data_IF_025086177769
#
_entry.id   IF_025086177769
#
_cell.length_a   1.000
_cell.length_b   1.000
_cell.length_c   1.000
_cell.angle_alpha   90.00
_cell.angle_beta   90.00
_cell.angle_gamma   90.00
#
_symmetry.space_group_name_H-M   'P 1'
#
loop_
_entity.id
_entity.type
_entity.pdbx_description
1 polymer ?
#
# COMPACT_ATOMS: atom_id res chain seq x y z
N UNK A 1 -5.25 -13.45 -20.24
CA UNK A 1 -5.01 -14.40 -19.38
C UNK A 1 -5.80 -13.43 -18.41
N UNK A 2 -5.68 -12.12 -18.22
CA UNK A 2 -6.50 -11.03 -17.20
C UNK A 2 -7.45 -11.58 -16.30
N UNK A 3 -8.48 -12.51 -16.87
CA UNK A 3 -9.97 -12.23 -16.20
C UNK A 3 -9.91 -13.74 -15.71
N UNK A 4 -8.67 -14.35 -15.68
CA UNK A 4 -8.56 -15.73 -15.08
C UNK A 4 -7.51 -15.56 -14.38
N UNK A 5 -6.55 -14.16 -14.18
CA UNK A 5 -5.99 -13.89 -12.63
C UNK A 5 -6.65 -13.31 -12.09
N UNK A 6 -8.12 -12.47 -12.45
CA UNK A 6 -9.19 -11.88 -11.79
C UNK A 6 -9.90 -13.17 -10.63
N UNK A 7 -10.13 -14.42 -11.32
CA UNK A 7 -10.87 -15.36 -10.69
C UNK A 7 -9.71 -15.94 -9.65
N UNK A 8 -8.28 -15.92 -10.08
CA UNK A 8 -8.02 -16.63 -9.13
C UNK A 8 -7.22 -15.76 -7.82
N UNK A 9 -7.18 -14.63 -8.59
CA UNK A 9 -7.09 -13.67 -7.06
C UNK A 9 -8.55 -13.56 -5.96
N UNK A 10 -9.48 -13.49 -6.23
CA UNK A 10 -10.56 -13.75 -5.95
C UNK A 10 -10.36 -14.94 -4.82
N UNK A 11 -9.83 -16.18 -5.66
CA UNK A 11 -9.98 -17.60 -4.63
C UNK A 11 -8.32 -17.41 -3.99
N UNK A 12 -7.40 -16.53 -4.12
CA UNK A 12 -6.20 -17.09 -3.67
C UNK A 12 -6.39 -15.37 -2.18
N UNK A 13 -7.61 -14.94 -1.95
CA UNK A 13 -7.84 -13.75 -1.23
C UNK A 13 -7.27 -12.60 -1.88
N UNK A 14 -6.94 -12.05 -2.93
CA UNK A 14 -6.49 -10.59 -3.51
C UNK A 14 -7.27 -9.92 -3.37
N UNK A 15 -7.70 -8.93 -2.95
CA UNK A 15 -8.82 -7.94 -2.82
C UNK A 15 -8.79 -7.06 -3.92
N UNK A 16 -8.35 -6.50 -4.89
CA UNK A 16 -8.39 -5.45 -6.09
C UNK A 16 -7.27 -6.16 -7.40
N UNK A 17 -8.00 -5.99 -7.99
CA UNK A 17 -6.94 -6.10 -9.55
C UNK A 17 -5.69 -5.43 -9.60
N UNK A 18 -5.81 -4.07 -8.51
CA UNK A 18 -3.95 -3.68 -8.25
C UNK A 18 -3.52 -4.29 -7.72
N UNK A 19 -3.71 -5.49 -7.07
CA UNK A 19 -3.20 -5.99 -5.91
C UNK A 19 -2.43 -7.47 -6.83
N UNK A 20 -3.38 -7.76 -7.55
CA UNK A 20 -2.89 -8.59 -8.59
C UNK A 20 -1.67 -8.48 -9.29
N UNK A 21 -2.16 -7.02 -10.08
CA UNK A 21 -0.69 -6.61 -10.53
C UNK A 21 0.52 -6.56 -10.20
N UNK A 22 -0.01 -5.76 -8.64
CA UNK A 22 1.44 -5.84 -7.98
C UNK A 22 2.19 -7.08 -7.67
N UNK A 23 1.71 -8.31 -7.15
CA UNK A 23 1.45 -9.61 -7.17
C UNK A 23 2.33 -10.13 -8.16
N UNK A 24 1.97 -10.19 -9.25
CA UNK A 24 2.62 -10.20 -10.57
C UNK A 24 4.01 -9.83 -10.82
N UNK A 25 3.77 -8.57 -10.74
CA UNK A 25 5.05 -7.77 -10.42
C UNK A 25 6.38 -8.42 -10.30
N UNK A 26 6.04 -8.58 -8.86
CA UNK A 26 6.86 -9.07 -7.83
C UNK A 26 7.37 -10.50 -7.98
N UNK A 27 6.50 -11.38 -8.56
CA UNK A 27 6.57 -12.87 -8.87
C UNK A 27 7.60 -12.42 -10.55
N UNK A 28 7.11 -11.94 -11.32
CA UNK A 28 7.79 -11.66 -12.57
C UNK A 28 9.83 -11.26 -12.05
N UNK A 29 9.40 -10.53 -11.02
CA UNK A 29 11.11 -9.88 -10.94
C UNK A 29 12.09 -10.55 -9.91
N UNK A 30 11.63 -11.63 -9.57
CA UNK A 30 11.51 -12.37 -8.48
C UNK A 30 11.89 -11.80 -7.30
N UNK A 31 10.50 -11.50 -6.90
CA UNK A 31 11.08 -10.80 -5.60
C UNK A 31 10.11 -11.55 -4.48
N UNK A 32 10.27 -12.10 -3.49
CA UNK A 32 9.48 -13.08 -2.28
C UNK A 32 9.08 -12.19 -1.55
N UNK A 33 7.75 -12.41 -1.45
CA UNK A 33 7.02 -11.11 -0.15
C UNK A 33 6.06 -12.28 0.40
N UNK A 34 5.32 -11.71 1.35
CA UNK A 34 4.22 -12.44 2.28
C UNK A 34 2.88 -11.39 2.02
N UNK A 35 1.65 -11.59 1.83
CA UNK A 35 0.44 -11.26 1.06
C UNK A 35 -0.08 -11.07 2.30
N UNK A 36 -0.50 -10.02 2.89
CA UNK A 36 -1.48 -9.88 4.21
C UNK A 36 -1.29 -10.70 5.68
N UNK A 37 -0.01 -11.47 5.35
CA UNK A 37 0.33 -12.26 6.77
C UNK A 37 0.60 -11.55 8.25
N UNK A 38 1.36 -10.47 7.81
CA UNK A 38 2.30 -9.60 8.28
C UNK A 38 1.31 -8.19 9.24
N UNK A 39 1.29 -8.40 10.39
CA UNK A 39 0.10 -7.89 11.55
C UNK A 39 1.26 -6.66 12.01
N UNK A 40 0.90 -5.28 12.15
CA UNK A 40 1.51 -4.21 12.41
C UNK A 40 0.59 -3.19 13.63
N UNK A 41 1.19 -3.54 14.96
CA UNK A 41 0.57 -2.75 15.37
C UNK A 41 0.70 -0.95 15.46
N UNK A 42 -0.18 -0.12 16.15
CA UNK A 42 -0.02 1.27 15.90
C UNK A 42 -0.91 1.84 16.26
N UNK A 43 -0.65 2.64 17.32
CA UNK A 43 -1.77 3.60 18.21
C UNK A 43 -2.19 4.73 17.68
N UNK A 44 -3.56 4.94 18.22
CA UNK A 44 -4.56 5.95 17.51
C UNK A 44 -5.09 6.24 18.58
N UNK A 45 -6.47 6.91 18.64
CA UNK A 45 -7.09 7.03 19.78
C UNK A 45 -7.78 5.42 20.48
N UNK A 46 -7.28 4.21 19.79
CA UNK A 46 -6.98 3.05 20.47
C UNK A 46 -6.06 2.16 20.03
N UNK A 47 -5.47 1.19 20.48
CA UNK A 47 -4.97 0.31 19.87
C UNK A 47 -5.01 -0.51 18.40
N UNK A 48 -4.82 -0.20 16.96
CA UNK A 48 -4.91 -1.10 16.05
C UNK A 48 -3.62 -1.64 15.30
N UNK A 49 -4.65 -2.61 14.21
CA UNK A 49 -3.79 -3.29 13.86
C UNK A 49 -3.36 -2.66 12.29
N UNK A 50 -2.70 -2.49 11.93
CA UNK A 50 -1.85 -2.66 10.19
C UNK A 50 -1.34 -3.73 9.74
N UNK A 51 -1.99 -3.99 8.85
CA UNK A 51 -1.58 -5.14 7.79
C UNK A 51 -1.20 -5.09 6.22
N UNK A 52 0.03 -4.77 6.28
CA UNK A 52 0.57 -4.40 4.69
C UNK A 52 -0.34 -5.39 3.67
N UNK A 53 -0.30 -4.76 2.68
CA UNK A 53 -0.56 -5.81 1.26
C UNK A 53 0.82 -6.61 1.52
N UNK A 54 1.45 -5.96 1.11
CA UNK A 54 2.78 -6.82 0.57
C UNK A 54 3.88 -6.64 1.48
N UNK A 55 4.70 -7.36 2.01
CA UNK A 55 5.71 -7.44 2.57
C UNK A 55 7.03 -8.78 2.14
N UNK A 56 8.20 -7.35 2.06
CA UNK A 56 9.14 -8.17 0.67
C UNK A 56 10.21 -9.06 1.73
N UNK A 57 10.93 -10.19 1.14
CA UNK A 57 12.08 -10.75 1.83
C UNK A 57 12.99 -9.45 2.50
N UNK A 58 13.09 -8.71 1.69
CA UNK A 58 13.82 -7.17 2.32
C UNK A 58 13.27 -6.67 3.33
N UNK A 59 12.48 -6.80 3.66
CA UNK A 59 11.78 -5.90 4.71
C UNK A 59 10.86 -4.68 4.38
N UNK A 60 11.13 -4.50 3.25
CA UNK A 60 10.16 -3.74 2.25
C UNK A 60 8.70 -3.52 2.21
N UNK A 61 7.79 -3.02 2.80
CA UNK A 61 6.43 -2.81 2.83
C UNK A 61 6.03 -2.30 1.68
N UNK A 62 4.96 -2.95 0.58
CA UNK A 62 4.49 -2.36 -0.96
C UNK A 62 2.94 -2.24 -0.06
N UNK A 63 2.90 -1.27 -0.44
CA UNK A 63 0.95 -0.82 0.09
C UNK A 63 0.59 -0.38 -1.41
N UNK A 64 -0.77 -0.76 -1.95
CA UNK A 64 -1.34 -0.40 -3.26
C UNK A 64 -2.92 0.48 -2.82
N UNK A 65 -2.55 1.32 -3.35
CA UNK A 65 -3.70 2.10 -2.92
C UNK A 65 -4.79 2.73 -4.60
N UNK A 66 -5.80 2.36 -4.38
CA UNK A 66 -6.53 3.08 -5.72
C UNK A 66 -7.04 4.42 -5.02
N UNK A 67 -7.87 4.15 -3.78
CA UNK A 67 -8.51 5.65 -3.19
C UNK A 67 -7.60 5.73 -2.12
N UNK A 68 -6.51 6.83 -2.38
CA UNK A 68 -6.20 7.50 -1.13
C UNK A 68 -6.99 8.33 0.08
N UNK A 69 -7.99 8.01 0.88
CA UNK A 69 -8.69 8.69 1.88
C UNK A 69 -7.51 9.55 2.89
N UNK A 70 -8.26 10.56 3.53
CA UNK A 70 -8.00 11.21 4.60
C UNK A 70 -7.53 10.23 5.76
N UNK A 71 -8.29 9.51 5.83
CA UNK A 71 -8.14 8.26 7.09
C UNK A 71 -7.19 7.34 6.75
N UNK A 72 -6.53 6.91 5.66
CA UNK A 72 -5.74 6.46 5.17
C UNK A 72 -4.31 7.22 5.19
N UNK A 73 -4.34 8.38 4.97
CA UNK A 73 -3.56 9.39 5.28
C UNK A 73 -2.64 9.98 6.55
N UNK A 74 -3.99 9.82 7.66
CA UNK A 74 -3.64 9.88 8.52
C UNK A 74 -3.11 8.67 9.26
N UNK A 75 -3.94 7.46 8.70
CA UNK A 75 -2.91 6.23 9.67
C UNK A 75 -1.63 6.07 9.44
N UNK A 76 -1.25 6.18 8.20
CA UNK A 76 0.25 6.09 7.48
C UNK A 76 0.88 6.96 8.11
N UNK A 77 0.91 8.27 8.20
CA UNK A 77 1.82 8.95 9.46
C UNK A 77 1.47 8.60 10.76
N UNK A 78 0.66 7.98 11.34
CA UNK A 78 0.32 7.78 12.88
C UNK A 78 1.69 5.95 12.48
N UNK A 79 1.67 5.33 11.75
CA UNK A 79 2.34 4.16 11.80
C UNK A 79 3.46 5.00 11.37
N UNK A 80 4.20 5.73 10.58
CA UNK A 80 5.02 6.22 10.42
C UNK A 80 6.16 6.78 11.66
N UNK A 81 5.12 7.52 12.87
CA UNK A 81 5.82 8.18 13.69
C UNK A 81 6.46 6.85 14.32
N UNK A 82 5.37 5.76 14.42
CA UNK A 82 5.13 5.08 15.77
C UNK A 82 7.21 3.97 15.26
N UNK A 83 6.60 3.70 14.09
CA UNK A 83 7.43 2.33 13.22
C UNK A 83 8.43 3.45 12.88
N UNK A 84 9.60 4.28 12.71
CA UNK A 84 10.32 4.94 11.94
C UNK A 84 10.91 4.47 10.75
N UNK A 85 11.31 2.29 11.50
CA UNK A 85 12.26 1.99 10.82
C UNK A 85 11.40 1.35 9.61
N UNK A 86 10.38 1.01 9.76
CA UNK A 86 9.39 0.72 8.49
C UNK A 86 9.65 1.29 7.02
N UNK A 87 10.09 1.00 6.23
CA UNK A 87 10.20 1.01 4.64
C UNK A 87 9.07 1.10 3.61
N UNK A 88 8.08 1.66 4.18
CA UNK A 88 6.54 1.64 3.36
C UNK A 88 6.84 2.31 2.02
N UNK A 89 6.55 1.60 1.02
CA UNK A 89 6.74 2.50 0.00
C UNK A 89 4.96 1.99 -0.65
N UNK A 90 4.48 2.85 -1.08
CA UNK A 90 3.13 3.28 -2.06
C UNK A 90 3.01 2.72 -3.47
N UNK A 91 2.10 1.77 -3.43
CA UNK A 91 1.86 1.82 -5.47
C UNK A 91 0.30 1.98 -6.00
N UNK A 92 0.53 3.62 -6.42
CA UNK A 92 -1.05 4.28 -6.47
C UNK A 92 -1.83 3.58 -7.84
N UNK A 93 -2.84 3.33 -7.94
CA UNK A 93 -3.48 3.43 -9.36
C UNK A 93 -3.20 4.62 -10.13
N UNK A 94 -3.41 5.45 -9.80
CA UNK A 94 -2.89 7.25 -9.81
C UNK A 94 -2.13 7.95 -8.92
N UNK A 95 -1.10 8.31 -9.24
CA UNK A 95 -0.47 8.88 -8.05
C UNK A 95 -0.47 10.67 -7.99
N UNK A 96 -0.96 10.99 -9.76
CA UNK A 96 -1.15 11.94 -10.00
C UNK A 96 -2.89 12.45 -9.41
N UNK A 97 -3.88 11.74 -8.77
CA UNK A 97 -4.75 12.08 -8.71
C UNK A 97 -5.00 13.02 -7.29
N UNK A 98 -6.24 13.91 -7.12
CA UNK A 98 -5.78 14.63 -6.33
C UNK A 98 -6.14 14.42 -4.90
N UNK A 99 -5.81 14.53 -4.03
CA UNK A 99 -6.09 14.36 -2.07
C UNK A 99 -7.46 14.57 -2.41
N UNK A 100 -8.54 15.41 -2.68
CA UNK A 100 -9.82 15.83 -2.76
C UNK A 100 -10.42 16.71 -4.24
N UNK A 101 -10.99 16.92 -3.82
CA UNK A 101 -11.68 17.49 -4.74
C UNK A 101 -11.11 19.49 -4.76
N UNK A 102 -10.83 20.08 -5.70
CA UNK A 102 -10.19 21.23 -5.37
C UNK A 102 -9.13 21.95 -4.72
N UNK A 103 -8.40 20.01 -4.24
CA UNK A 103 -7.06 20.15 -3.76
C UNK A 103 -6.12 20.31 -4.85
N UNK A 104 -4.38 21.15 -4.08
CA UNK A 104 -3.99 21.75 -5.07
C UNK A 104 -2.67 20.41 -5.00
N UNK A 105 -2.63 19.52 -4.15
CA UNK A 105 -1.70 18.56 -4.04
C UNK A 105 -2.13 17.06 -4.23
N UNK A 106 -1.59 16.56 -5.25
CA UNK A 106 -1.69 14.90 -5.90
C UNK A 106 -1.18 14.18 -4.13
N UNK A 107 -1.71 12.60 -5.01
CA UNK A 107 -0.92 11.33 -4.19
C UNK A 107 0.25 11.51 -3.93
N UNK A 108 1.29 11.61 -4.78
CA UNK A 108 2.14 11.55 -5.32
C UNK A 108 3.11 12.75 -4.49
N UNK A 109 2.65 14.10 -4.53
CA UNK A 109 2.99 14.90 -3.68
C UNK A 109 2.88 15.12 -2.15
N UNK A 110 2.15 14.10 -1.79
CA UNK A 110 1.99 14.34 -0.32
C UNK A 110 2.86 13.37 0.27
N UNK A 111 2.98 12.19 -0.68
CA UNK A 111 4.42 11.27 -0.21
C UNK A 111 5.62 11.91 -0.56
N UNK A 112 5.88 12.28 -1.20
CA UNK A 112 6.63 13.50 -1.47
C UNK A 112 7.07 14.80 -0.41
N UNK A 113 6.36 15.06 0.15
CA UNK A 113 6.03 16.17 1.47
C UNK A 113 6.37 15.61 2.66
N UNK A 114 5.94 14.01 2.44
CA UNK A 114 5.68 12.88 4.00
C UNK A 114 7.37 12.39 4.43
N UNK A 115 8.10 12.18 2.83
CA UNK A 115 8.94 12.01 2.82
C UNK A 115 8.97 10.36 2.47
N UNK A 116 7.69 9.63 1.72
CA UNK A 116 7.69 8.36 1.59
C UNK A 116 7.61 8.18 -0.37
N UNK A 117 7.74 6.92 -0.49
CA UNK A 117 7.87 6.55 -1.78
C UNK A 117 7.29 5.88 -2.32
N UNK A 118 6.80 6.28 -3.47
CA UNK A 118 6.13 5.61 -4.03
C UNK A 118 5.99 5.57 -5.97
N UNK A 119 5.10 4.92 -6.13
CA UNK A 119 5.13 4.74 -7.89
C UNK A 119 4.05 4.71 -8.33
#
# INVERSE_FOLDING_TARGET
MKAKQFSAAMKHGYRSGLEVRTKDYLIEHNMPFKYEEVKIEWEDLMYRTYTPDFVLKNGIIIETKGLFSADDRRKHLAVKTQHPKLDIRFVFTSSKKKLSKGAKSSYGQWCEKNGIKYH
#
